data_IF_660455609884
#
_entry.id   IF_660455609884
#
_cell.length_a   1.000
_cell.length_b   1.000
_cell.length_c   1.000
_cell.angle_alpha   90.00
_cell.angle_beta   90.00
_cell.angle_gamma   90.00
#
_symmetry.space_group_name_H-M   'P 1'
#
loop_
_entity.id
_entity.type
_entity.pdbx_description
1 polymer ?
#
# COMPACT_ATOMS: atom_id res chain seq x y z
N UNK A 1 38.41 -31.75 47.70
CA UNK A 1 37.25 -31.61 46.52
C UNK A 1 37.67 -30.92 45.65
N UNK A 2 37.42 -31.34 44.56
CA UNK A 2 37.74 -30.74 43.26
C UNK A 2 36.64 -30.20 42.96
N UNK A 3 36.60 -28.87 42.79
CA UNK A 3 35.46 -28.16 41.80
C UNK A 3 35.45 -28.11 40.58
N UNK A 4 34.77 -29.04 40.06
CA UNK A 4 34.78 -29.18 38.42
C UNK A 4 33.92 -28.01 38.08
N UNK A 5 34.22 -26.67 37.71
CA UNK A 5 34.02 -25.35 36.82
C UNK A 5 33.19 -25.71 35.60
N UNK A 6 32.03 -25.94 35.48
CA UNK A 6 30.89 -26.20 34.40
C UNK A 6 31.16 -25.16 33.39
N UNK A 7 32.01 -24.91 32.29
CA UNK A 7 31.41 -23.33 31.27
C UNK A 7 30.21 -23.85 30.60
N UNK A 8 29.64 -23.61 30.78
CA UNK A 8 28.67 -23.47 29.86
C UNK A 8 29.17 -22.49 28.82
N UNK A 9 29.25 -22.49 28.09
CA UNK A 9 29.27 -22.46 26.24
C UNK A 9 27.84 -22.15 25.56
N UNK A 10 27.14 -20.97 25.59
CA UNK A 10 26.18 -20.45 25.42
C UNK A 10 26.54 -20.06 23.23
N UNK A 11 26.01 -21.09 23.16
CA UNK A 11 26.34 -20.95 21.54
C UNK A 11 25.24 -19.83 21.48
N UNK A 12 25.64 -18.73 20.83
CA UNK A 12 25.08 -17.49 19.73
C UNK A 12 25.20 -17.85 18.72
N UNK A 13 23.80 -18.30 18.37
CA UNK A 13 23.01 -18.50 16.79
C UNK A 13 22.97 -17.39 16.06
N UNK A 14 24.36 -17.15 15.48
CA UNK A 14 24.39 -15.80 14.96
C UNK A 14 23.65 -16.13 12.91
N UNK A 15 22.42 -15.75 13.08
CA UNK A 15 21.92 -15.97 11.41
C UNK A 15 22.84 -15.23 10.78
N UNK A 16 22.94 -15.31 9.83
CA UNK A 16 23.55 -14.98 8.87
C UNK A 16 22.57 -13.36 8.09
N UNK A 17 23.19 -12.81 8.06
CA UNK A 17 22.11 -11.52 7.43
C UNK A 17 22.07 -11.62 6.47
N UNK A 18 22.91 -12.27 4.93
CA UNK A 18 22.36 -12.82 3.83
C UNK A 18 21.40 -13.79 3.81
N UNK A 19 20.80 -14.27 4.42
CA UNK A 19 19.58 -15.12 4.93
C UNK A 19 18.58 -13.89 4.84
N UNK A 20 18.09 -13.07 5.22
CA UNK A 20 16.84 -12.02 5.45
C UNK A 20 16.65 -11.34 4.32
N UNK A 21 18.20 -10.73 4.08
CA UNK A 21 17.46 -10.15 2.50
C UNK A 21 17.62 -11.12 1.24
N UNK A 22 17.92 -12.57 1.23
CA UNK A 22 17.40 -12.81 0.30
C UNK A 22 15.47 -13.75 0.72
N UNK A 23 15.45 -13.65 1.74
CA UNK A 23 13.89 -13.86 1.97
C UNK A 23 12.84 -12.68 1.40
N UNK A 24 13.53 -11.44 2.04
CA UNK A 24 13.19 -10.21 0.98
C UNK A 24 12.77 -10.01 0.13
N UNK A 25 13.86 -10.42 -0.98
CA UNK A 25 14.01 -10.69 -2.34
C UNK A 25 13.00 -11.63 -2.84
N UNK A 26 13.13 -12.43 -2.21
CA UNK A 26 12.11 -13.50 -2.45
C UNK A 26 10.55 -13.35 -2.34
N UNK A 27 10.25 -12.64 -1.18
CA UNK A 27 8.90 -11.94 -0.84
C UNK A 27 8.52 -11.11 -1.79
N UNK A 28 9.44 -10.08 -2.61
CA UNK A 28 9.05 -9.27 -3.25
C UNK A 28 8.67 -9.55 -4.90
N UNK A 29 9.84 -10.50 -5.23
CA UNK A 29 9.46 -11.15 -6.70
C UNK A 29 8.01 -12.21 -6.60
N UNK A 30 7.51 -12.47 -5.41
CA UNK A 30 6.32 -13.42 -5.33
C UNK A 30 5.08 -12.55 -5.37
N UNK A 31 5.03 -11.28 -4.84
CA UNK A 31 3.97 -9.95 -4.97
C UNK A 31 4.29 -9.60 -6.38
N UNK A 32 5.16 -9.40 -6.87
CA UNK A 32 5.55 -9.04 -7.81
C UNK A 32 4.82 -10.14 -9.05
N UNK A 33 4.76 -11.20 -9.38
CA UNK A 33 4.13 -12.04 -10.22
C UNK A 33 2.78 -12.27 -9.58
N UNK A 34 2.43 -12.58 -8.21
CA UNK A 34 0.76 -12.51 -8.03
C UNK A 34 0.00 -10.95 -8.91
N UNK A 35 0.72 -9.94 -8.49
CA UNK A 35 0.33 -8.51 -9.02
C UNK A 35 0.26 -8.50 -10.70
N UNK A 36 1.67 -8.86 -11.55
CA UNK A 36 1.52 -9.11 -12.86
C UNK A 36 0.19 -10.32 -13.62
N UNK A 37 0.01 -11.24 -12.55
CA UNK A 37 -0.99 -12.41 -12.82
C UNK A 37 -2.21 -11.85 -12.51
N UNK A 38 -2.83 -11.11 -11.91
CA UNK A 38 -3.86 -9.83 -11.68
C UNK A 38 -4.12 -8.98 -12.35
N UNK A 39 -3.09 -8.57 -12.80
CA UNK A 39 -3.63 -7.54 -14.30
C UNK A 39 -1.87 -7.36 -14.82
N UNK A 40 -2.15 -7.79 -16.20
CA UNK A 40 -0.93 -7.95 -17.26
C UNK A 40 -0.19 -6.45 -17.60
N UNK A 41 0.57 -6.05 -17.96
CA UNK A 41 1.18 -4.19 -18.19
C UNK A 41 2.54 -4.22 -17.55
N UNK A 42 2.51 -3.18 -17.73
CA UNK A 42 3.73 -2.56 -17.00
C UNK A 42 3.66 -2.06 -15.55
N UNK A 43 4.55 -2.39 -14.76
CA UNK A 43 4.64 -1.81 -13.80
C UNK A 43 5.41 -0.59 -13.71
N UNK A 44 4.74 0.75 -13.00
CA UNK A 44 5.31 1.96 -13.29
C UNK A 44 5.67 2.85 -11.71
N UNK A 45 5.21 1.76 -11.02
CA UNK A 45 5.60 2.27 -9.27
C UNK A 45 5.08 0.86 -8.14
N UNK A 46 5.98 1.25 -7.09
CA UNK A 46 5.90 0.07 -6.13
C UNK A 46 6.24 1.03 -5.15
N UNK A 47 5.25 0.62 -3.78
CA UNK A 47 5.19 1.01 -2.93
C UNK A 47 5.34 -0.04 -1.86
N UNK A 48 5.80 0.23 -0.93
CA UNK A 48 6.35 -0.48 0.54
C UNK A 48 5.53 0.36 1.91
N UNK A 49 4.31 -0.54 2.34
CA UNK A 49 3.16 0.31 3.02
C UNK A 49 3.30 -0.50 4.80
N UNK A 50 2.87 -0.02 5.54
CA UNK A 50 1.96 -0.70 6.72
C UNK A 50 0.12 -0.23 6.95
N UNK A 51 -0.41 -1.29 6.53
CA UNK A 51 -1.68 -1.79 6.80
C UNK A 51 -1.69 -2.65 8.40
N UNK A 52 -2.22 -1.97 9.06
CA UNK A 52 -2.73 -2.74 10.09
C UNK A 52 -1.10 -3.44 10.81
N UNK A 53 -0.10 -2.70 10.83
CA UNK A 53 0.85 -3.68 11.06
C UNK A 53 1.65 -4.27 10.62
N UNK A 54 0.64 -4.61 9.25
CA UNK A 54 1.18 -5.52 8.19
C UNK A 54 2.22 -5.00 7.33
N UNK A 55 3.22 -5.31 6.58
CA UNK A 55 3.87 -4.76 5.28
C UNK A 55 3.39 -5.06 4.11
N UNK A 56 2.92 -4.48 3.63
CA UNK A 56 1.56 -4.50 2.01
C UNK A 56 2.81 -3.72 1.13
N UNK A 57 2.62 -4.67 -0.44
CA UNK A 57 3.52 -4.16 -1.33
C UNK A 57 2.13 -3.37 -2.24
N UNK A 58 2.36 -2.49 -2.80
CA UNK A 58 1.60 -2.05 -3.66
C UNK A 58 2.07 -1.91 -4.86
N UNK A 59 1.57 -2.15 -6.47
CA UNK A 59 2.06 -1.73 -7.37
C UNK A 59 1.20 -1.40 -8.52
N UNK A 60 1.74 -0.33 -9.06
CA UNK A 60 0.81 0.16 -10.06
C UNK A 60 1.19 0.18 -11.30
N UNK A 61 -0.03 -0.78 -11.74
CA UNK A 61 0.56 -1.18 -13.67
C UNK A 61 -0.73 -0.08 -14.21
N UNK A 62 -0.03 0.09 -15.57
CA UNK A 62 -0.26 0.14 -16.45
C UNK A 62 -0.87 -1.08 -17.66
N UNK A 63 -1.76 -1.31 -17.59
CA UNK A 63 -2.20 -2.62 -17.65
C UNK A 63 -2.52 -2.82 -19.39
N UNK A 64 -2.55 -3.90 -20.16
CA UNK A 64 -2.71 -3.83 -21.27
C UNK A 64 -4.16 -3.80 -21.88
N UNK A 65 -4.79 -3.62 -21.04
CA UNK A 65 -6.08 -3.41 -21.45
C UNK A 65 -6.66 -2.47 -21.54
N UNK A 66 -5.07 -1.13 -21.52
CA UNK A 66 -5.55 0.69 -21.35
C UNK A 66 -5.92 1.17 -19.81
N UNK A 67 -6.32 0.29 -19.07
CA UNK A 67 -6.60 0.90 -18.02
C UNK A 67 -4.96 0.91 -16.55
N UNK A 68 -5.22 1.96 -15.74
CA UNK A 68 -4.64 1.97 -15.00
C UNK A 68 -5.43 0.95 -13.67
N UNK A 69 -4.17 -0.11 -12.71
CA UNK A 69 -4.00 -0.46 -12.01
C UNK A 69 -3.92 -0.67 -10.42
N UNK A 70 -4.21 -0.73 -9.32
CA UNK A 70 -3.39 -1.14 -8.32
C UNK A 70 -3.58 -2.19 -7.62
N UNK A 71 -2.18 -3.09 -7.37
CA UNK A 71 -2.37 -4.48 -7.17
C UNK A 71 -1.76 -4.44 -5.38
N UNK A 72 -2.77 -4.80 -4.04
CA UNK A 72 -1.61 -5.06 -3.38
C UNK A 72 -1.62 -6.41 -2.87
N UNK A 73 -0.55 -6.93 -2.24
CA UNK A 73 -0.09 -8.17 -2.08
C UNK A 73 0.74 -7.49 -0.59
N UNK A 74 -0.02 -9.16 -0.04
CA UNK A 74 0.72 -8.77 1.68
C UNK A 74 2.12 -9.50 1.10
N UNK A 75 3.68 -9.19 2.09
CA UNK A 75 4.13 -9.60 1.82
C UNK A 75 4.68 -10.72 2.71
N UNK A 76 4.18 -11.02 3.67
CA UNK A 76 4.62 -12.01 4.33
C UNK A 76 4.34 -13.33 4.02
N UNK A 77 3.00 -13.14 3.14
CA UNK A 77 2.07 -14.63 2.51
C UNK A 77 2.31 -14.56 0.60
N UNK A 78 2.68 -13.32 0.37
CA UNK A 78 1.90 -13.14 -1.36
C UNK A 78 1.12 -13.43 -1.40
N UNK A 79 -0.43 -12.98 -0.80
CA UNK A 79 -1.82 -13.09 -0.33
C UNK A 79 -2.37 -11.61 -1.58
N UNK A 80 -3.00 -11.62 -2.27
CA UNK A 80 -3.37 -10.62 -3.08
C UNK A 80 -4.60 -10.12 -2.01
N UNK A 81 -4.35 -8.78 -1.73
CA UNK A 81 -5.29 -8.45 -0.90
C UNK A 81 -6.01 -7.67 -1.51
N UNK A 82 -6.05 -6.77 -2.49
CA UNK A 82 -6.60 -5.28 -2.85
C UNK A 82 -6.31 -5.57 -4.69
N UNK A 83 -7.20 -5.09 -5.29
CA UNK A 83 -7.26 -5.12 -6.53
C UNK A 83 -8.24 -3.70 -6.96
N UNK A 84 -7.55 -2.04 -7.47
CA UNK A 84 -8.52 -1.50 -7.72
C UNK A 84 -8.25 -1.16 -8.59
N UNK A 85 -8.89 -0.13 -9.68
CA UNK A 85 -8.62 0.63 -11.06
C UNK A 85 -8.34 2.37 -10.82
N UNK A 86 -7.21 2.32 -10.72
CA UNK A 86 -7.19 4.00 -11.01
C UNK A 86 -7.85 4.92 -12.54
N UNK A 87 -8.96 5.99 -11.88
CA UNK A 87 -8.79 7.03 -13.48
C UNK A 87 -8.20 8.10 -12.96
N UNK A 88 -7.90 8.95 -14.38
CA UNK A 88 -7.21 9.78 -14.11
C UNK A 88 -7.73 11.50 -13.80
N UNK A 89 -9.26 10.84 -13.61
CA UNK A 89 -10.17 12.47 -12.84
C UNK A 89 -11.29 11.63 -12.50
N UNK A 90 -12.16 12.67 -11.53
CA UNK A 90 -13.20 12.44 -10.88
C UNK A 90 -14.45 12.54 -11.57
N UNK A 91 -14.05 13.58 -13.29
CA UNK A 91 -15.58 13.04 -13.78
C UNK A 91 -15.41 11.76 -14.68
N UNK A 92 -14.49 10.88 -14.82
CA UNK A 92 -14.68 9.36 -15.28
C UNK A 92 -16.28 8.91 -14.79
N UNK A 93 -17.16 8.18 -15.53
CA UNK A 93 -18.34 7.89 -15.71
C UNK A 93 -18.39 6.87 -14.24
N UNK A 94 -17.61 5.84 -14.24
CA UNK A 94 -17.36 4.71 -13.74
C UNK A 94 -17.17 5.55 -12.19
N UNK A 95 -16.64 6.39 -11.78
CA UNK A 95 -16.28 6.75 -10.63
C UNK A 95 -17.18 7.85 -10.34
N UNK A 96 -17.86 8.93 -10.88
CA UNK A 96 -18.57 9.96 -10.86
C UNK A 96 -20.09 9.28 -10.46
N UNK A 97 -20.49 8.37 -10.96
CA UNK A 97 -21.95 7.66 -10.94
C UNK A 97 -21.96 7.67 -9.25
N UNK A 98 -20.98 7.33 -8.67
CA UNK A 98 -21.28 6.96 -7.20
C UNK A 98 -20.23 8.09 -5.88
N UNK A 99 -19.95 9.46 -6.52
CA UNK A 99 -20.31 10.37 -5.61
C UNK A 99 -21.05 11.05 -5.18
N UNK A 100 -21.86 10.96 -3.94
CA UNK A 100 -21.59 12.34 -2.97
C UNK A 100 -21.09 13.02 -2.17
N UNK A 101 -20.07 12.23 -1.58
CA UNK A 101 -19.00 13.32 -1.07
C UNK A 101 -17.92 14.02 -2.35
N UNK A 102 -17.83 15.38 -2.21
CA UNK A 102 -16.62 15.55 -3.99
C UNK A 102 -15.40 15.30 -2.99
N UNK A 103 -14.24 16.26 -3.98
CA UNK A 103 -13.21 15.69 -3.60
C UNK A 103 -12.94 17.29 -2.60
N UNK A 104 -13.34 18.22 -2.56
CA UNK A 104 -12.56 18.91 -1.46
C UNK A 104 -13.69 18.95 -0.11
N UNK A 105 -14.29 18.40 0.17
CA UNK A 105 -15.34 17.55 1.24
C UNK A 105 -14.72 16.57 1.88
N UNK A 106 -14.27 15.67 0.77
CA UNK A 106 -13.60 14.31 1.17
C UNK A 106 -12.22 14.81 1.80
N UNK A 107 -11.10 15.62 1.34
CA UNK A 107 -10.17 16.08 1.62
C UNK A 107 -10.16 17.05 2.88
N UNK A 108 -11.39 17.57 3.30
CA UNK A 108 -11.75 18.12 4.71
C UNK A 108 -11.83 17.09 5.73
N UNK A 109 -12.24 16.02 5.31
CA UNK A 109 -11.90 14.68 6.04
C UNK A 109 -11.23 13.98 6.49
N UNK A 110 -10.27 14.20 5.54
CA UNK A 110 -8.60 13.48 5.94
C UNK A 110 -7.94 13.99 6.66
N UNK A 111 -7.96 15.85 5.89
CA UNK A 111 -7.01 16.18 7.02
C UNK A 111 -7.26 16.69 8.42
N UNK A 112 -9.05 16.45 8.75
CA UNK A 112 -9.02 16.42 10.02
C UNK A 112 -8.40 15.18 11.09
N UNK A 113 -8.46 14.05 10.26
CA UNK A 113 -8.02 12.81 10.76
C UNK A 113 -6.60 12.88 11.04
N UNK A 114 -5.37 13.51 10.03
CA UNK A 114 -4.49 13.75 9.97
C UNK A 114 -3.98 14.93 9.21
N UNK A 115 -3.87 15.62 10.41
CA UNK A 115 -3.65 17.47 9.51
C UNK A 115 -1.89 17.43 8.77
N UNK A 116 -2.07 17.78 7.63
CA UNK A 116 -0.77 18.03 7.03
C UNK A 116 -0.48 18.68 5.83
N UNK A 117 -0.21 18.48 4.86
CA UNK A 117 -0.34 18.62 3.23
C UNK A 117 -0.49 17.45 2.65
N UNK A 118 -1.57 17.26 1.66
CA UNK A 118 -1.83 16.64 0.74
C UNK A 118 -0.89 16.88 -0.10
N UNK A 119 -0.34 15.69 -0.68
CA UNK A 119 0.90 16.06 -1.91
C UNK A 119 0.02 15.12 -2.74
N UNK A 120 -0.86 14.63 -2.88
CA UNK A 120 -1.23 13.45 -3.90
C UNK A 120 -2.71 13.15 -3.72
N UNK A 121 -2.75 12.47 -4.64
CA UNK A 121 -4.57 12.44 -4.85
C UNK A 121 -5.10 11.27 -6.34
N UNK A 122 -5.61 10.75 -5.41
CA UNK A 122 -5.73 9.81 -6.85
C UNK A 122 -7.32 9.25 -6.57
N UNK A 123 -7.98 8.67 -8.07
CA UNK A 123 -9.16 8.53 -7.86
C UNK A 123 -9.54 7.40 -8.24
N UNK A 124 -9.67 6.36 -7.30
CA UNK A 124 -10.34 4.66 -7.14
C UNK A 124 -11.34 4.24 -7.44
N UNK A 125 -11.60 3.17 -8.23
CA UNK A 125 -12.78 2.45 -8.25
C UNK A 125 -12.83 1.00 -7.98
N UNK A 126 -13.38 0.04 -6.61
CA UNK A 126 -12.90 -0.77 -5.92
C UNK A 126 -13.30 -2.06 -6.60
N UNK A 127 -12.87 -3.02 -6.55
CA UNK A 127 -13.87 -4.02 -7.21
C UNK A 127 -15.45 -4.35 -7.15
N UNK A 128 -15.44 -4.33 -6.14
CA UNK A 128 -17.24 -4.01 -6.18
C UNK A 128 -18.04 -2.49 -6.91
N UNK A 129 -17.21 -1.80 -7.46
CA UNK A 129 -17.72 -0.42 -8.16
C UNK A 129 -17.56 0.67 -7.36
N UNK A 130 -17.23 0.87 -5.69
CA UNK A 130 -17.31 1.63 -5.21
C UNK A 130 -16.19 3.03 -5.45
N UNK A 131 -16.59 3.99 -5.71
CA UNK A 131 -15.60 4.82 -5.94
C UNK A 131 -14.84 5.66 -4.37
N UNK A 132 -13.67 5.53 -4.41
CA UNK A 132 -13.12 6.21 -3.56
C UNK A 132 -11.41 7.54 -3.69
N UNK A 133 -11.51 8.58 -3.05
CA UNK A 133 -10.46 9.20 -3.01
C UNK A 133 -9.51 8.70 -2.15
N UNK A 134 -8.35 8.64 -2.80
CA UNK A 134 -6.79 8.26 -1.85
C UNK A 134 -6.05 9.30 -1.90
N UNK A 135 -5.82 9.88 -0.72
CA UNK A 135 -5.28 10.89 -0.28
C UNK A 135 -3.68 10.85 0.27
N UNK A 136 -2.57 11.24 -0.32
CA UNK A 136 -1.39 10.84 0.58
C UNK A 136 -1.15 12.40 1.43
N UNK A 137 -1.14 12.00 2.44
CA UNK A 137 -0.71 13.38 3.50
C UNK A 137 0.70 13.49 4.14
N UNK A 138 1.61 14.53 3.56
CA UNK A 138 2.75 14.48 4.52
C UNK A 138 2.57 15.29 5.97
N UNK A 139 2.70 14.50 6.47
CA UNK A 139 1.83 14.91 8.25
C UNK A 139 2.82 15.66 8.90
N UNK A 140 2.15 16.95 9.40
CA UNK A 140 2.70 17.95 10.51
C UNK A 140 3.70 16.76 11.70
N UNK A 141 3.07 15.68 12.31
CA UNK A 141 3.48 14.47 12.75
C UNK A 141 4.74 13.86 12.21
N UNK A 142 4.78 13.38 11.26
CA UNK A 142 6.12 13.26 10.71
C UNK A 142 5.54 11.71 9.85
N UNK A 143 6.30 11.41 8.78
CA UNK A 143 6.03 10.80 7.62
C UNK A 143 4.58 10.88 6.95
N UNK A 144 4.18 10.27 5.87
CA UNK A 144 3.41 10.17 4.84
C UNK A 144 2.34 9.37 5.14
N UNK A 145 0.98 9.83 4.98
CA UNK A 145 -0.01 8.57 5.87
C UNK A 145 -1.04 8.62 4.43
N UNK A 146 -1.40 7.07 3.96
CA UNK A 146 -2.47 7.61 2.67
C UNK A 146 -3.60 6.73 3.33
N UNK A 147 -4.55 8.24 2.97
CA UNK A 147 -6.22 7.22 3.59
C UNK A 147 -6.84 7.50 2.38
N UNK A 148 -7.72 6.59 2.32
CA UNK A 148 -8.64 6.29 1.62
C UNK A 148 -10.37 7.01 2.45
N UNK A 149 -11.16 7.68 1.43
CA UNK A 149 -12.35 8.09 1.75
C UNK A 149 -13.11 7.57 0.83
N UNK A 150 -14.48 6.88 1.17
CA UNK A 150 -15.55 6.55 0.27
C UNK A 150 -16.11 7.90 -0.33
N UNK A 151 -16.07 7.75 -1.31
CA UNK A 151 -16.69 8.97 -1.96
C UNK A 151 -18.12 8.99 -2.11
N UNK A 152 -18.78 7.97 -1.57
CA UNK A 152 -20.79 7.69 -1.40
C UNK A 152 -20.93 8.07 -0.20
N UNK A 153 -20.24 7.47 0.64
CA UNK A 153 -20.69 7.86 2.48
C UNK A 153 -19.58 8.77 3.33
N UNK A 154 -18.28 9.36 2.55
CA UNK A 154 -17.21 9.91 3.53
C UNK A 154 -16.58 9.07 4.42
N UNK A 155 -17.14 7.62 5.05
CA UNK A 155 -16.38 7.25 5.48
C UNK A 155 -14.75 6.95 5.09
N UNK A 156 -13.72 6.28 6.29
CA UNK A 156 -12.76 6.17 6.18
C UNK A 156 -12.67 4.46 5.52
N UNK A 157 -12.13 3.99 4.36
CA UNK A 157 -12.05 2.57 3.90
C UNK A 157 -10.62 2.05 4.24
N UNK A 158 -10.14 2.71 4.52
CA UNK A 158 -8.40 2.45 4.79
C UNK A 158 -7.36 3.59 5.07
N UNK A 159 -6.15 2.88 6.27
CA UNK A 159 -5.80 3.74 6.47
C UNK A 159 -4.32 3.33 6.27
N UNK A 160 -3.16 3.70 5.88
CA UNK A 160 -1.98 3.12 5.71
C UNK A 160 -0.70 4.09 5.99
N UNK A 161 0.51 3.90 6.43
CA UNK A 161 1.68 4.54 6.58
C UNK A 161 2.22 3.88 5.80
N UNK A 162 3.04 5.09 4.67
CA UNK A 162 4.25 4.83 3.57
C UNK A 162 5.62 4.76 4.35
N UNK A 163 6.22 3.87 3.91
CA UNK A 163 7.64 3.06 4.16
C UNK A 163 8.72 3.53 3.06
N UNK A 164 7.73 3.26 1.58
CA UNK A 164 8.82 4.24 0.58
C UNK A 164 8.49 3.92 -0.86
N UNK A 165 8.45 4.58 -1.75
CA UNK A 165 8.22 4.22 -3.03
C UNK A 165 9.25 4.69 -3.82
N UNK A 166 8.97 4.37 -5.33
CA UNK A 166 9.77 3.87 -6.29
C UNK A 166 8.55 3.93 -7.45
N UNK A 167 9.25 4.76 -8.77
CA UNK A 167 8.89 5.17 -9.89
C UNK A 167 8.03 6.34 -9.89
N UNK A 168 7.08 6.12 -11.40
CA UNK A 168 6.37 7.83 -11.93
C UNK A 168 5.10 7.49 -11.29
N UNK A 169 4.65 8.91 -11.37
CA UNK A 169 3.63 9.52 -10.34
C UNK A 169 2.68 9.89 -11.55
#
# INVERSE_FOLDING_TARGET
GSSMLKTLLSAMLIWPISSLAAESNQQFEDCLKVALNARDGQVVKVELKLENDREVYEFDIRGLDGNDWDVECLKATGELIELEREVAHPNNPLFKRNVKFNEEESRAIALKLHPGEIIEVEYEIESNGDSSYEFDIDTYAGGVIKIEIDAATGEVVETNKELWQVGLE
#
